data_IF_493541736610
#
_entry.id   IF_493541736610
#
_cell.length_a   1.000
_cell.length_b   1.000
_cell.length_c   1.000
_cell.angle_alpha   90.00
_cell.angle_beta   90.00
_cell.angle_gamma   90.00
#
_symmetry.space_group_name_H-M   'P 1'
#
loop_
_entity.id
_entity.type
_entity.pdbx_description
1 polymer ?
#
# COMPACT_ATOMS: atom_id res chain seq x y z
N UNK A 1 5.27 72.37 -43.50
CA UNK A 1 3.87 73.19 -43.60
C UNK A 1 3.22 72.24 -43.96
N UNK A 2 2.19 71.84 -43.20
CA UNK A 2 0.94 70.96 -43.54
C UNK A 2 1.47 69.58 -44.02
N UNK A 3 1.02 68.93 -42.87
CA UNK A 3 -0.22 68.36 -42.04
C UNK A 3 0.08 66.94 -40.96
N UNK A 4 -0.91 66.70 -40.24
CA UNK A 4 -2.33 66.45 -39.59
C UNK A 4 -2.21 67.14 -38.21
N UNK A 5 -2.46 68.04 -36.96
CA UNK A 5 -3.56 68.00 -35.51
C UNK A 5 -4.82 66.64 -36.10
N UNK A 6 -4.87 65.74 -36.50
CA UNK A 6 -5.95 64.87 -36.00
C UNK A 6 -6.19 65.23 -34.71
N UNK A 7 -7.21 66.34 -34.24
CA UNK A 7 -7.84 66.49 -32.94
C UNK A 7 -7.68 65.10 -32.44
N UNK A 8 -7.56 65.17 -30.96
CA UNK A 8 -8.10 63.81 -30.27
C UNK A 8 -9.01 64.49 -29.39
N UNK A 9 -9.97 64.91 -30.47
CA UNK A 9 -11.39 64.75 -29.92
C UNK A 9 -12.10 64.01 -28.91
N UNK A 10 -12.28 63.87 -27.90
CA UNK A 10 -13.16 62.94 -27.27
C UNK A 10 -14.29 62.39 -28.33
N UNK A 11 -14.69 61.08 -28.90
CA UNK A 11 -15.71 60.69 -29.33
C UNK A 11 -17.05 61.31 -29.03
N UNK A 12 -17.67 61.86 -30.21
CA UNK A 12 -19.01 62.62 -29.59
C UNK A 12 -19.83 61.39 -29.64
N UNK A 13 -20.84 61.37 -28.35
CA UNK A 13 -21.68 60.98 -27.55
C UNK A 13 -23.22 60.64 -28.36
N UNK A 14 -23.25 61.89 -29.14
CA UNK A 14 -24.38 62.21 -30.01
C UNK A 14 -24.45 61.42 -31.65
N UNK A 15 -23.38 61.11 -31.75
CA UNK A 15 -23.27 61.07 -33.20
C UNK A 15 -23.31 59.20 -33.21
N UNK A 16 -24.69 58.63 -33.41
CA UNK A 16 -25.34 57.54 -33.50
C UNK A 16 -24.07 56.83 -34.72
N UNK A 17 -23.64 57.16 -35.75
CA UNK A 17 -22.58 56.62 -37.09
C UNK A 17 -21.45 56.53 -36.14
N UNK A 18 -20.55 57.44 -35.45
CA UNK A 18 -19.65 57.52 -34.72
C UNK A 18 -19.78 56.35 -33.74
N UNK A 19 -20.63 56.20 -32.63
CA UNK A 19 -20.44 55.03 -31.70
C UNK A 19 -20.71 54.00 -32.42
N UNK A 20 -21.73 53.47 -33.45
CA UNK A 20 -21.99 52.34 -34.35
C UNK A 20 -20.44 51.58 -34.49
N UNK A 21 -19.65 52.52 -35.37
CA UNK A 21 -18.68 52.38 -35.58
C UNK A 21 -17.29 51.34 -34.86
N UNK A 22 -17.53 52.89 -33.50
CA UNK A 22 -16.89 52.21 -32.37
C UNK A 22 -16.90 50.65 -31.72
N UNK A 23 -18.31 49.90 -32.00
CA UNK A 23 -19.03 49.11 -31.34
C UNK A 23 -18.60 48.26 -32.43
N UNK A 24 -18.52 48.11 -33.58
CA UNK A 24 -18.49 47.26 -34.41
C UNK A 24 -16.65 46.76 -34.78
N UNK A 25 -15.94 48.14 -34.39
CA UNK A 25 -14.59 47.70 -34.27
C UNK A 25 -14.45 47.12 -32.95
N UNK A 26 -14.92 47.11 -31.72
CA UNK A 26 -15.08 46.27 -30.37
C UNK A 26 -15.33 44.61 -31.07
N UNK A 27 -16.65 44.89 -31.84
CA UNK A 27 -16.97 42.90 -32.18
C UNK A 27 -16.28 42.45 -32.80
N UNK A 28 -15.35 43.09 -34.11
CA UNK A 28 -14.54 42.45 -34.81
C UNK A 28 -13.35 42.19 -34.08
N UNK A 29 -13.32 42.63 -33.17
CA UNK A 29 -11.78 42.80 -32.49
C UNK A 29 -11.89 41.68 -31.48
N UNK A 30 -13.24 41.69 -30.96
CA UNK A 30 -13.39 40.24 -29.74
C UNK A 30 -13.66 38.74 -30.79
N UNK A 31 -14.23 39.10 -31.97
CA UNK A 31 -14.16 38.16 -32.60
C UNK A 31 -12.82 37.31 -33.06
N UNK A 32 -11.55 38.38 -33.21
CA UNK A 32 -10.76 38.04 -34.39
C UNK A 32 -9.78 37.15 -32.95
N UNK A 33 -9.88 37.86 -31.26
CA UNK A 33 -8.82 37.26 -29.97
C UNK A 33 -9.07 35.92 -30.36
N UNK A 34 -7.74 34.87 -30.19
CA UNK A 34 -7.86 33.90 -30.28
C UNK A 34 -7.31 33.26 -28.83
N UNK A 35 -6.73 33.85 -28.40
CA UNK A 35 -6.34 33.66 -26.58
C UNK A 35 -6.72 34.10 -25.77
N UNK A 36 -7.24 34.33 -24.53
CA UNK A 36 -7.26 35.19 -22.96
C UNK A 36 -6.46 36.27 -22.99
N UNK A 37 -5.17 36.13 -23.66
CA UNK A 37 -4.27 36.71 -23.32
C UNK A 37 -4.40 38.31 -24.43
N UNK A 38 -4.98 37.92 -25.52
CA UNK A 38 -5.67 38.70 -26.74
C UNK A 38 -6.57 39.12 -26.06
N UNK A 39 -7.15 39.18 -26.05
CA UNK A 39 -8.82 39.28 -25.32
C UNK A 39 -8.46 40.14 -24.04
N UNK A 40 -7.98 39.64 -23.42
CA UNK A 40 -7.62 41.11 -22.12
C UNK A 40 -6.90 42.35 -22.83
N UNK A 41 -6.36 42.31 -24.35
CA UNK A 41 -5.70 43.22 -24.92
C UNK A 41 -6.75 43.83 -25.72
N UNK A 42 -7.59 43.40 -26.27
CA UNK A 42 -9.00 43.58 -26.90
C UNK A 42 -9.85 44.82 -25.49
N UNK A 43 -10.03 43.73 -24.58
CA UNK A 43 -10.53 44.45 -23.37
C UNK A 43 -10.05 45.49 -22.96
N UNK A 44 -9.13 46.12 -22.92
CA UNK A 44 -8.26 47.56 -22.21
C UNK A 44 -8.41 48.38 -23.35
N UNK A 45 -8.47 48.05 -25.05
CA UNK A 45 -8.58 48.71 -26.04
C UNK A 45 -9.75 49.60 -26.31
N UNK A 46 -10.60 48.45 -26.84
CA UNK A 46 -12.28 48.96 -26.33
C UNK A 46 -13.49 48.93 -25.29
N UNK A 47 -12.86 48.11 -24.29
CA UNK A 47 -13.55 48.38 -23.05
C UNK A 47 -13.22 48.96 -22.16
N UNK A 48 -11.91 49.29 -21.29
CA UNK A 48 -10.96 50.16 -20.38
C UNK A 48 -11.79 51.44 -20.40
N UNK A 49 -10.84 52.07 -19.33
CA UNK A 49 -11.19 53.17 -18.71
C UNK A 49 -10.57 54.59 -19.64
N UNK A 50 -9.74 54.20 -20.82
CA UNK A 50 -9.46 54.87 -21.65
C UNK A 50 -9.82 54.54 -23.10
N UNK A 51 -10.89 53.88 -23.37
CA UNK A 51 -11.52 53.04 -24.84
C UNK A 51 -12.22 54.52 -25.70
N UNK A 52 -12.28 54.61 -26.61
CA UNK A 52 -13.32 55.36 -27.39
C UNK A 52 -14.41 55.27 -26.56
N UNK A 53 -15.19 53.78 -26.19
CA UNK A 53 -16.39 54.34 -25.98
C UNK A 53 -16.14 54.66 -24.24
N UNK A 54 -15.39 54.72 -23.41
CA UNK A 54 -15.52 55.38 -22.21
C UNK A 54 -15.09 56.79 -21.85
N UNK A 55 -14.46 57.32 -23.56
CA UNK A 55 -14.51 58.72 -23.40
C UNK A 55 -15.38 59.47 -24.19
N UNK A 56 -16.03 58.49 -24.79
CA UNK A 56 -17.75 59.32 -25.19
C UNK A 56 -18.51 59.46 -23.96
N UNK A 57 -18.48 58.29 -22.99
CA UNK A 57 -19.30 58.34 -21.78
C UNK A 57 -18.69 59.45 -20.90
N UNK A 58 -17.43 59.44 -21.00
CA UNK A 58 -17.54 60.92 -20.03
C UNK A 58 -18.08 62.37 -20.70
N UNK A 59 -17.53 62.35 -21.91
CA UNK A 59 -18.03 63.55 -22.51
C UNK A 59 -19.54 63.91 -22.35
N UNK A 60 -20.49 62.68 -21.66
CA UNK A 60 -22.21 63.18 -21.86
C UNK A 60 -21.94 63.80 -20.83
N UNK A 61 -21.17 64.17 -19.58
CA UNK A 61 -21.32 64.96 -18.39
C UNK A 61 -20.63 66.34 -18.96
N UNK A 62 -20.42 66.53 -20.20
CA UNK A 62 -20.71 68.19 -20.57
C UNK A 62 -21.65 68.80 -21.48
N UNK A 63 -22.35 67.90 -21.79
CA UNK A 63 -23.76 68.30 -22.98
C UNK A 63 -25.05 69.30 -21.79
N UNK A 64 -25.96 69.41 -22.95
CA UNK A 64 -26.69 69.68 -22.27
C UNK A 64 -28.08 69.05 -21.17
N UNK A 65 -28.30 69.63 -20.48
CA UNK A 65 -29.62 69.04 -19.88
C UNK A 65 -30.56 67.69 -20.69
N UNK A 66 -30.92 68.26 -21.93
CA UNK A 66 -31.96 67.96 -22.95
C UNK A 66 -31.29 66.58 -23.87
N UNK A 67 -29.91 66.71 -23.92
CA UNK A 67 -29.00 65.77 -24.75
C UNK A 67 -28.48 64.41 -23.90
N UNK A 68 -28.34 64.49 -22.63
CA UNK A 68 -27.95 63.65 -21.73
C UNK A 68 -28.54 62.12 -21.79
N UNK A 69 -29.99 62.34 -22.08
CA UNK A 69 -30.53 61.48 -21.63
C UNK A 69 -30.88 60.32 -23.24
N UNK A 70 -30.23 61.14 -24.24
CA UNK A 70 -30.21 59.74 -25.40
C UNK A 70 -28.62 59.96 -25.69
N UNK A 71 -28.11 60.32 -25.51
CA UNK A 71 -26.72 59.79 -25.38
C UNK A 71 -26.01 58.99 -24.63
N UNK A 72 -26.41 59.14 -22.94
CA UNK A 72 -26.47 58.11 -22.30
C UNK A 72 -27.04 56.35 -22.60
N UNK A 73 -28.40 56.54 -23.17
CA UNK A 73 -28.77 55.55 -23.52
C UNK A 73 -28.06 55.03 -24.89
N UNK A 74 -27.58 55.25 -26.01
CA UNK A 74 -26.39 54.77 -26.85
C UNK A 74 -25.45 54.77 -26.28
N UNK A 75 -25.06 55.08 -25.68
CA UNK A 75 -23.29 55.01 -25.20
C UNK A 75 -23.42 53.35 -23.97
N UNK A 76 -24.76 53.58 -23.37
CA UNK A 76 -24.75 52.90 -22.39
C UNK A 76 -25.16 51.35 -23.18
N UNK A 77 -25.42 51.57 -24.10
CA UNK A 77 -26.32 49.87 -24.82
C UNK A 77 -25.05 49.88 -25.58
N UNK A 78 -24.27 50.84 -26.00
CA UNK A 78 -22.88 50.41 -27.05
C UNK A 78 -22.15 49.58 -25.98
N UNK A 79 -21.65 50.19 -24.66
CA UNK A 79 -20.68 49.52 -23.82
C UNK A 79 -21.33 48.37 -23.37
N UNK A 80 -22.76 48.09 -23.08
CA UNK A 80 -23.47 47.22 -22.64
C UNK A 80 -23.15 45.58 -23.66
N UNK A 81 -23.33 46.01 -25.06
CA UNK A 81 -23.27 44.92 -25.80
C UNK A 81 -21.75 44.57 -25.96
N UNK A 82 -20.51 45.36 -26.52
CA UNK A 82 -19.27 45.27 -26.12
C UNK A 82 -18.82 44.63 -24.64
N UNK A 83 -19.46 44.39 -23.70
CA UNK A 83 -19.06 44.16 -22.40
C UNK A 83 -19.66 42.19 -22.88
N UNK A 84 -20.75 42.42 -23.03
CA UNK A 84 -21.46 40.66 -23.28
C UNK A 84 -20.76 40.15 -24.43
N UNK A 85 -20.22 40.63 -25.30
CA UNK A 85 -19.17 39.98 -26.56
C UNK A 85 -17.96 39.50 -25.70
N UNK A 86 -17.44 40.41 -25.25
CA UNK A 86 -16.33 40.18 -24.14
C UNK A 86 -16.16 39.27 -23.07
N UNK A 87 -17.26 38.89 -22.58
CA UNK A 87 -17.69 37.79 -21.75
C UNK A 87 -17.60 36.72 -22.09
N UNK A 88 -19.03 36.67 -22.92
CA UNK A 88 -19.28 35.49 -24.06
C UNK A 88 -17.78 34.90 -24.71
N UNK A 89 -17.09 35.71 -25.40
CA UNK A 89 -15.90 35.28 -26.28
C UNK A 89 -14.85 34.37 -25.03
N UNK A 90 -14.69 35.63 -23.83
CA UNK A 90 -13.82 34.88 -22.69
C UNK A 90 -14.42 33.36 -21.99
N UNK A 91 -15.72 33.13 -22.00
CA UNK A 91 -16.16 31.72 -21.75
C UNK A 91 -15.61 31.24 -22.53
N UNK A 92 -15.71 31.56 -24.03
CA UNK A 92 -15.24 30.61 -24.97
C UNK A 92 -13.71 30.27 -25.00
N UNK A 93 -13.15 30.61 -24.92
CA UNK A 93 -11.67 30.96 -25.11
C UNK A 93 -10.82 30.42 -23.65
N UNK A 94 -11.62 30.69 -22.48
CA UNK A 94 -11.26 29.73 -20.66
C UNK A 94 -11.22 28.24 -21.20
N UNK A 95 -12.76 27.81 -22.08
CA UNK A 95 -13.21 26.75 -22.02
C UNK A 95 -12.04 25.79 -23.34
N UNK A 96 -11.99 26.65 -24.16
CA UNK A 96 -10.81 26.04 -25.29
C UNK A 96 -9.64 25.97 -25.09
N UNK A 97 -8.97 26.62 -24.02
CA UNK A 97 -7.72 26.71 -23.14
C UNK A 97 -8.02 25.24 -21.96
N UNK A 98 -8.66 25.59 -21.13
CA UNK A 98 -9.04 24.20 -20.11
C UNK A 98 -8.87 23.04 -21.14
N UNK A 99 -9.48 22.38 -22.10
CA UNK A 99 -9.50 21.54 -22.82
C UNK A 99 -8.34 21.09 -23.19
N UNK A 100 -7.44 22.20 -23.78
CA UNK A 100 -6.28 21.86 -24.64
C UNK A 100 -5.42 21.15 -23.50
N UNK A 101 -5.21 22.30 -22.52
CA UNK A 101 -4.60 22.18 -21.43
C UNK A 101 -4.83 20.43 -20.75
N UNK A 102 -5.88 19.68 -20.62
CA UNK A 102 -6.47 18.82 -20.05
C UNK A 102 -5.90 17.89 -21.02
N UNK A 103 -5.76 17.54 -22.37
CA UNK A 103 -5.04 16.92 -23.13
C UNK A 103 -3.50 17.32 -23.23
N UNK A 104 -2.68 17.96 -23.07
CA UNK A 104 -1.37 18.18 -22.98
C UNK A 104 -0.97 17.31 -21.77
N UNK A 105 -1.84 17.89 -20.86
CA UNK A 105 -1.40 17.34 -19.17
C UNK A 105 -1.91 15.48 -19.26
N UNK A 106 -2.31 15.38 -19.88
CA UNK A 106 -3.19 13.29 -19.87
C UNK A 106 -1.51 12.43 -19.72
N UNK A 107 -1.88 12.04 -18.40
CA UNK A 107 -1.15 11.15 -18.03
C UNK A 107 -1.46 9.75 -18.04
N UNK A 108 -1.05 9.09 -18.12
CA UNK A 108 -0.99 7.70 -17.89
C UNK A 108 -0.65 6.65 -16.61
N UNK A 109 -2.29 6.90 -15.75
CA UNK A 109 -2.12 6.62 -14.18
C UNK A 109 -1.94 4.89 -14.28
N UNK A 110 -1.89 4.21 -15.70
CA UNK A 110 -1.53 3.00 -15.03
C UNK A 110 0.02 2.27 -15.58
N UNK A 111 0.78 3.30 -15.76
CA UNK A 111 1.97 3.26 -15.36
C UNK A 111 2.79 2.63 -14.12
N UNK A 112 3.13 1.51 -14.52
CA UNK A 112 4.27 1.10 -13.29
C UNK A 112 4.89 1.63 -12.62
N UNK A 113 4.84 2.20 -11.37
CA UNK A 113 5.65 2.87 -10.63
C UNK A 113 6.21 2.38 -9.57
N UNK A 114 7.69 2.08 -9.15
CA UNK A 114 8.27 1.28 -8.23
C UNK A 114 7.97 2.15 -7.01
N UNK A 115 6.75 1.23 -6.21
CA UNK A 115 6.38 1.89 -4.72
C UNK A 115 7.45 1.26 -3.94
N UNK A 116 7.63 1.29 -2.74
CA UNK A 116 8.63 1.06 -1.66
C UNK A 116 8.71 -0.97 -1.87
N UNK A 117 9.74 -1.55 -1.85
CA UNK A 117 9.79 -2.92 -1.55
C UNK A 117 9.07 -3.39 -0.71
N UNK A 118 7.98 -4.48 -1.38
CA UNK A 118 7.25 -5.36 -0.45
C UNK A 118 8.20 -6.36 0.04
N UNK A 119 7.95 -6.12 1.57
CA UNK A 119 8.37 -7.27 2.83
C UNK A 119 7.89 -8.52 2.17
N UNK A 120 8.65 -9.45 2.26
CA UNK A 120 8.04 -11.14 2.89
C UNK A 120 8.49 -11.49 3.89
N UNK A 121 7.96 -12.63 4.95
CA UNK A 121 8.17 -13.35 5.66
C UNK A 121 9.16 -14.77 5.33
N UNK A 122 10.21 -15.04 6.00
CA UNK A 122 10.99 -15.97 5.16
C UNK A 122 10.50 -16.96 5.24
N UNK A 123 10.23 -18.07 4.41
CA UNK A 123 9.22 -18.85 4.32
C UNK A 123 9.20 -20.09 5.18
N UNK A 124 10.42 -20.43 5.68
CA UNK A 124 10.47 -21.15 7.26
C UNK A 124 9.39 -20.62 8.36
N UNK A 125 9.75 -19.47 8.62
CA UNK A 125 8.82 -18.69 9.21
C UNK A 125 7.16 -18.81 8.90
N UNK A 126 7.26 -18.28 7.62
CA UNK A 126 5.23 -18.86 7.02
C UNK A 126 5.40 -19.52 7.41
N UNK A 127 6.30 -21.22 7.05
CA UNK A 127 5.60 -22.63 7.43
C UNK A 127 5.27 -22.86 8.61
N UNK A 128 6.03 -22.44 9.70
CA UNK A 128 5.82 -22.47 11.11
C UNK A 128 4.56 -21.79 11.22
N UNK A 129 4.33 -20.54 11.35
CA UNK A 129 2.74 -19.92 11.43
C UNK A 129 2.21 -21.07 11.20
N UNK A 130 1.94 -21.45 9.92
CA UNK A 130 1.01 -21.94 9.14
C UNK A 130 0.86 -22.96 10.16
N UNK A 131 1.42 -24.20 10.40
CA UNK A 131 1.68 -24.79 10.90
C UNK A 131 1.11 -24.88 12.33
N UNK A 132 1.73 -23.94 13.25
CA UNK A 132 1.31 -23.60 14.66
C UNK A 132 -0.22 -23.38 14.39
N UNK A 133 -0.79 -22.51 13.12
CA UNK A 133 -2.65 -21.95 13.34
C UNK A 133 -3.15 -23.14 12.78
N UNK A 134 -2.81 -24.32 12.54
CA UNK A 134 -3.75 -25.79 12.50
C UNK A 134 -3.62 -26.73 14.11
N UNK A 135 -2.66 -25.81 14.84
CA UNK A 135 -2.78 -26.64 16.21
C UNK A 135 -3.69 -25.99 16.74
N UNK A 136 -3.30 -24.57 16.75
CA UNK A 136 -3.86 -23.38 17.38
C UNK A 136 -5.81 -23.56 17.36
N UNK A 137 -5.86 -24.31 16.23
CA UNK A 137 -7.52 -23.81 15.15
C UNK A 137 -8.21 -25.03 15.87
N UNK A 138 -7.34 -26.37 16.31
CA UNK A 138 -7.61 -27.51 17.30
C UNK A 138 -7.79 -26.76 18.47
N UNK A 139 -7.27 -25.94 19.29
CA UNK A 139 -7.57 -25.78 20.51
C UNK A 139 -5.94 -25.96 21.56
N UNK A 140 -5.27 -26.14 20.76
CA UNK A 140 -3.53 -26.52 21.17
C UNK A 140 -2.64 -24.74 21.55
N UNK A 141 -2.23 -25.05 22.66
CA UNK A 141 -1.00 -23.59 22.81
C UNK A 141 0.23 -23.80 22.09
N UNK A 142 0.64 -22.51 21.77
CA UNK A 142 2.31 -22.83 21.25
C UNK A 142 3.18 -22.52 22.79
N UNK A 143 3.94 -23.37 23.14
CA UNK A 143 4.62 -23.76 23.58
C UNK A 143 6.36 -23.04 23.05
N UNK A 144 7.20 -22.34 23.65
CA UNK A 144 8.41 -21.93 23.19
C UNK A 144 9.45 -22.21 24.84
N UNK A 145 10.78 -22.27 24.61
CA UNK A 145 12.18 -22.88 25.60
C UNK A 145 13.22 -22.27 25.06
N UNK A 146 14.04 -22.88 26.22
CA UNK A 146 15.41 -21.96 25.43
C UNK A 146 16.16 -23.18 24.30
N UNK A 147 16.99 -22.60 23.69
CA UNK A 147 18.19 -23.55 22.76
C UNK A 147 18.79 -23.93 23.30
N UNK A 148 19.36 -23.01 24.28
CA UNK A 148 20.37 -23.65 25.34
C UNK A 148 19.91 -24.77 26.33
N UNK A 149 20.06 -25.75 26.40
CA UNK A 149 19.74 -27.16 27.34
C UNK A 149 20.29 -27.52 28.38
N UNK A 150 19.76 -28.29 29.65
CA UNK A 150 20.51 -28.54 30.10
C UNK A 150 20.47 -30.36 29.65
N UNK A 151 21.64 -31.08 29.49
CA UNK A 151 21.73 -32.36 29.47
C UNK A 151 20.36 -33.42 29.74
N UNK A 152 19.89 -33.10 31.10
CA UNK A 152 18.58 -33.69 31.75
C UNK A 152 17.43 -33.55 30.98
N UNK A 153 17.36 -32.47 30.18
CA UNK A 153 16.20 -32.05 30.04
C UNK A 153 16.30 -32.60 28.69
N UNK A 154 17.05 -32.46 27.89
CA UNK A 154 17.57 -32.80 26.30
C UNK A 154 17.41 -34.06 26.15
N UNK A 155 18.10 -35.39 27.03
CA UNK A 155 17.87 -36.91 26.96
C UNK A 155 17.48 -37.51 28.28
N UNK A 156 17.58 -37.14 29.34
CA UNK A 156 17.49 -37.89 30.67
C UNK A 156 16.17 -38.06 31.04
N UNK A 157 15.23 -36.83 30.92
CA UNK A 157 14.08 -36.89 31.17
C UNK A 157 12.91 -37.84 29.99
N UNK A 158 13.90 -37.91 28.56
CA UNK A 158 12.82 -38.64 27.63
C UNK A 158 13.75 -40.11 27.41
N UNK A 159 14.24 -40.77 28.27
CA UNK A 159 14.39 -42.04 28.57
C UNK A 159 15.84 -42.57 28.17
N UNK A 160 16.36 -41.56 27.31
CA UNK A 160 17.21 -41.40 26.13
C UNK A 160 18.62 -41.52 27.28
N UNK A 161 19.53 -42.96 27.72
CA UNK A 161 20.38 -43.14 28.58
C UNK A 161 21.44 -42.33 28.06
N UNK A 162 22.80 -42.54 28.79
CA UNK A 162 24.27 -42.38 28.71
C UNK A 162 24.97 -42.86 27.62
N UNK A 163 24.49 -43.88 27.54
CA UNK A 163 25.06 -44.95 26.41
C UNK A 163 24.67 -44.92 25.04
N UNK A 164 23.02 -44.15 24.66
CA UNK A 164 22.50 -43.61 23.76
C UNK A 164 23.12 -42.99 22.21
N UNK A 165 23.35 -43.26 21.50
CA UNK A 165 24.37 -42.51 20.42
C UNK A 165 23.80 -41.66 19.85
N UNK A 166 22.57 -41.15 20.21
CA UNK A 166 22.28 -39.85 20.11
C UNK A 166 22.66 -38.85 21.23
N UNK A 167 23.31 -38.91 22.33
CA UNK A 167 23.94 -38.32 23.07
C UNK A 167 26.03 -38.04 23.30
N UNK A 168 26.00 -39.32 21.42
CA UNK A 168 27.71 -39.21 21.58
C UNK A 168 27.78 -37.58 20.95
N UNK A 169 29.17 -37.22 21.24
CA UNK A 169 29.90 -35.71 20.87
C UNK A 169 30.32 -35.89 19.43
N UNK A 170 30.02 -37.02 18.44
CA UNK A 170 29.39 -36.58 17.19
C UNK A 170 28.31 -36.39 16.61
N UNK A 171 27.36 -36.46 17.54
CA UNK A 171 25.88 -36.08 16.94
C UNK A 171 25.32 -34.60 17.59
N UNK A 172 25.80 -33.85 19.19
CA UNK A 172 25.26 -32.98 19.88
C UNK A 172 26.69 -31.80 20.20
N UNK A 173 26.25 -30.92 19.95
CA UNK A 173 26.70 -29.71 20.44
C UNK A 173 27.07 -29.67 21.85
N UNK A 174 27.72 -29.97 22.24
CA UNK A 174 27.41 -29.42 24.25
C UNK A 174 28.33 -28.05 24.06
N UNK A 175 28.39 -27.49 25.13
CA UNK A 175 29.19 -25.78 25.72
C UNK A 175 29.80 -26.13 26.92
N UNK A 176 31.37 -25.75 26.70
CA UNK A 176 32.19 -25.37 27.74
C UNK A 176 31.36 -24.57 28.76
N UNK A 177 31.75 -25.22 30.23
CA UNK A 177 32.88 -26.37 30.55
C UNK A 177 31.57 -27.70 30.60
N UNK A 178 32.22 -28.48 30.25
CA UNK A 178 31.28 -29.96 30.25
C UNK A 178 30.83 -30.18 31.40
N UNK A 179 31.30 -30.33 32.52
CA UNK A 179 31.12 -30.19 33.99
C UNK A 179 29.42 -29.40 34.31
N UNK A 180 29.09 -28.63 33.13
CA UNK A 180 27.85 -27.81 33.45
C UNK A 180 26.79 -28.69 33.06
N UNK A 181 26.91 -29.78 32.02
CA UNK A 181 26.29 -30.21 31.59
C UNK A 181 25.13 -29.63 30.60
N UNK A 182 25.81 -28.72 29.55
CA UNK A 182 24.96 -27.91 28.80
C UNK A 182 24.96 -28.40 27.39
N UNK A 183 24.13 -28.12 26.36
CA UNK A 183 24.19 -28.33 25.30
C UNK A 183 23.40 -27.59 24.31
N UNK A 184 23.34 -27.47 22.95
CA UNK A 184 22.51 -26.90 21.79
C UNK A 184 21.55 -28.17 22.15
N UNK A 185 20.00 -27.65 21.99
CA UNK A 185 19.10 -28.26 21.98
C UNK A 185 19.04 -29.34 20.47
N UNK A 186 19.03 -30.75 20.65
CA UNK A 186 18.97 -31.10 19.00
C UNK A 186 17.68 -31.91 18.71
N UNK A 187 16.30 -31.30 19.78
CA UNK A 187 14.87 -31.61 19.78
C UNK A 187 14.61 -30.49 20.59
N UNK A 188 12.70 -30.08 20.36
CA UNK A 188 12.33 -29.18 20.86
C UNK A 188 11.26 -30.02 22.04
N UNK A 189 11.67 -31.06 22.67
CA UNK A 189 11.24 -32.17 23.48
C UNK A 189 11.60 -31.47 24.87
N UNK A 190 12.51 -30.86 25.09
CA UNK A 190 12.69 -29.85 26.28
C UNK A 190 11.68 -28.90 26.84
N UNK A 191 10.90 -28.48 26.11
CA UNK A 191 9.99 -27.46 26.19
C UNK A 191 8.74 -28.71 26.44
N UNK A 192 8.91 -29.52 26.02
CA UNK A 192 7.44 -30.28 26.74
C UNK A 192 7.95 -30.87 28.33
N UNK A 193 8.63 -31.46 28.48
CA UNK A 193 9.03 -31.57 29.72
C UNK A 193 8.66 -30.84 30.90
N UNK A 194 9.46 -29.43 30.54
CA UNK A 194 9.42 -27.95 30.92
C UNK A 194 7.65 -27.52 31.74
N UNK A 195 7.10 -27.90 30.34
CA UNK A 195 5.60 -27.95 30.56
C UNK A 195 4.91 -28.80 31.35
N UNK A 196 5.23 -29.49 31.44
CA UNK A 196 5.08 -31.09 32.56
C UNK A 196 5.21 -30.50 33.68
N UNK A 197 6.40 -30.66 33.59
CA UNK A 197 7.12 -30.11 35.22
C UNK A 197 6.59 -28.83 36.00
N UNK A 198 5.78 -27.82 35.14
CA UNK A 198 5.37 -26.62 35.96
C UNK A 198 4.02 -26.64 35.72
N UNK A 199 2.98 -27.44 34.97
CA UNK A 199 1.66 -27.31 35.02
C UNK A 199 1.05 -28.65 35.07
N UNK A 200 -0.63 -28.63 35.22
CA UNK A 200 -1.46 -29.50 35.80
C UNK A 200 -2.22 -30.00 34.28
N UNK A 201 -2.45 -31.18 34.32
CA UNK A 201 -3.00 -32.04 33.29
C UNK A 201 -4.16 -31.53 33.03
N UNK A 202 -5.18 -31.46 31.86
CA UNK A 202 -4.62 -31.84 30.91
C UNK A 202 -3.45 -30.85 30.02
N UNK A 203 -2.60 -31.11 29.00
CA UNK A 203 -1.82 -30.56 28.48
C UNK A 203 -1.64 -30.93 26.50
N UNK A 204 -2.09 -29.82 26.22
CA UNK A 204 -1.89 -29.77 24.86
C UNK A 204 -1.77 -28.88 24.43
N UNK A 205 -0.10 -29.24 24.19
CA UNK A 205 1.06 -28.06 23.32
C UNK A 205 1.77 -28.19 22.03
N UNK A 206 2.28 -27.12 21.21
CA UNK A 206 2.73 -27.19 19.80
C UNK A 206 4.29 -26.44 20.16
N UNK A 207 5.04 -26.56 19.89
CA UNK A 207 6.68 -26.71 20.26
C UNK A 207 7.06 -26.26 19.41
N UNK A 208 7.43 -25.03 18.63
CA UNK A 208 8.32 -24.65 17.35
C UNK A 208 9.64 -23.99 17.44
N UNK A 209 10.45 -24.65 17.10
CA UNK A 209 11.83 -23.78 17.15
C UNK A 209 12.95 -24.49 16.55
N UNK A 210 13.89 -23.69 16.86
CA UNK A 210 15.46 -24.39 16.25
C UNK A 210 15.93 -25.02 16.96
N UNK A 211 16.64 -25.60 16.78
CA UNK A 211 17.52 -27.13 16.82
C UNK A 211 18.88 -27.70 16.23
N UNK A 212 19.65 -28.05 17.60
CA UNK A 212 21.19 -27.88 16.53
C UNK A 212 21.49 -29.19 16.66
N UNK A 213 22.08 -30.08 15.08
CA UNK A 213 23.05 -31.12 14.93
C UNK A 213 24.14 -30.93 14.71
N UNK A 214 25.07 -31.84 15.05
CA UNK A 214 26.81 -32.01 14.61
C UNK A 214 26.59 -32.75 13.52
N UNK A 215 25.70 -32.70 12.36
CA UNK A 215 26.07 -32.94 10.99
C UNK A 215 26.65 -32.24 10.01
N UNK A 216 27.51 -33.37 9.49
CA UNK A 216 27.63 -32.62 8.01
C UNK A 216 27.04 -31.89 7.28
N UNK A 217 27.91 -30.30 6.95
CA UNK A 217 27.29 -29.48 6.66
C UNK A 217 27.08 -30.39 4.59
N UNK A 218 25.48 -30.63 4.14
CA UNK A 218 25.52 -31.05 2.70
C UNK A 218 24.01 -30.55 2.06
N UNK A 219 23.76 -30.98 1.18
CA UNK A 219 22.33 -30.78 0.63
C UNK A 219 20.99 -30.94 1.05
N UNK A 220 20.96 -31.53 2.39
CA UNK A 220 20.06 -32.15 3.13
C UNK A 220 19.99 -31.84 4.28
N UNK A 221 21.50 -31.65 4.67
CA UNK A 221 21.40 -31.73 6.15
C UNK A 221 22.12 -30.10 6.70
N UNK A 222 21.72 -29.53 7.51
CA UNK A 222 21.60 -28.32 7.87
C UNK A 222 22.31 -28.21 9.65
N UNK A 223 23.41 -28.11 9.94
CA UNK A 223 24.38 -27.99 11.73
C UNK A 223 22.90 -27.69 12.41
N UNK A 224 21.89 -26.29 11.71
CA UNK A 224 20.88 -25.85 12.57
C UNK A 224 19.82 -25.44 11.47
N UNK A 225 18.63 -26.63 11.94
CA UNK A 225 16.91 -26.25 11.27
C UNK A 225 16.15 -25.97 12.37
N UNK A 226 14.77 -26.01 11.98
CA UNK A 226 13.90 -26.14 12.54
C UNK A 226 13.13 -26.97 12.86
N UNK A 227 12.25 -27.51 13.66
CA UNK A 227 11.38 -28.71 14.40
C UNK A 227 10.16 -28.00 15.01
N UNK A 228 8.87 -28.76 14.89
CA UNK A 228 7.79 -28.36 15.42
C UNK A 228 7.47 -29.96 15.99
N UNK A 229 7.23 -30.13 17.05
CA UNK A 229 6.79 -30.89 18.17
C UNK A 229 5.29 -30.77 19.00
N UNK A 230 4.38 -32.06 19.04
CA UNK A 230 3.75 -31.70 19.89
C UNK A 230 3.04 -32.24 20.47
N UNK A 231 2.60 -32.30 21.88
CA UNK A 231 2.48 -33.33 23.68
C UNK A 231 1.06 -32.67 23.54
N UNK A 232 -0.15 -34.07 23.97
CA UNK A 232 -1.06 -33.88 24.04
C UNK A 232 -1.26 -34.98 25.41
N UNK A 233 -1.29 -34.34 26.74
CA UNK A 233 -1.60 -35.29 27.89
C UNK A 233 -2.79 -35.19 28.35
N UNK A 234 -3.78 -36.01 28.57
CA UNK A 234 -4.58 -36.40 28.82
C UNK A 234 -5.79 -37.04 29.09
N UNK A 235 -6.71 -37.69 29.69
CA UNK A 235 -7.89 -38.68 30.08
C UNK A 235 -8.16 -39.41 28.98
N UNK A 236 -8.02 -40.41 28.28
CA UNK A 236 -8.27 -41.40 27.26
C UNK A 236 -7.29 -40.74 25.82
N UNK A 237 -6.89 -40.34 26.03
CA UNK A 237 -5.96 -39.88 24.74
C UNK A 237 -5.20 -41.53 24.09
N UNK A 238 -5.33 -41.71 23.06
CA UNK A 238 -5.32 -42.89 22.11
C UNK A 238 -4.23 -42.75 20.82
N UNK A 239 -3.60 -43.82 19.98
CA UNK A 239 -2.78 -43.63 18.96
C UNK A 239 -3.81 -43.63 18.21
N UNK A 240 -5.42 -43.69 17.94
CA UNK A 240 -6.38 -43.12 16.60
C UNK A 240 -6.49 -41.60 17.57
N UNK A 241 -6.23 -40.70 18.12
CA UNK A 241 -6.14 -39.30 18.13
C UNK A 241 -4.74 -38.46 17.47
N UNK A 242 -3.87 -39.43 18.03
CA UNK A 242 -2.53 -39.09 16.95
C UNK A 242 -2.49 -39.40 16.08
N UNK A 243 -2.84 -40.37 15.33
CA UNK A 243 -3.66 -40.19 13.47
C UNK A 243 -4.66 -38.97 13.20
N UNK A 244 -5.32 -39.17 13.75
CA UNK A 244 -6.25 -38.26 13.63
C UNK A 244 -6.12 -36.68 13.13
N UNK A 245 -5.16 -36.46 14.70
CA UNK A 245 -4.17 -35.17 14.51
C UNK A 245 -3.49 -35.09 13.57
N UNK A 246 -2.09 -35.65 13.18
CA UNK A 246 -1.30 -35.86 12.15
C UNK A 246 -1.91 -36.15 10.52
N UNK A 247 -3.26 -36.77 10.67
CA UNK A 247 -3.87 -36.88 9.54
C UNK A 247 -4.66 -35.39 8.91
N UNK A 248 -5.57 -34.72 10.08
CA UNK A 248 -5.34 -33.11 10.00
C UNK A 248 -4.26 -32.54 9.48
N UNK A 249 -3.44 -32.57 9.97
CA UNK A 249 -2.21 -31.32 9.75
C UNK A 249 -1.85 -31.73 8.39
N UNK A 250 -1.69 -33.42 7.07
CA UNK A 250 -1.40 -33.57 6.55
C UNK A 250 -2.40 -32.90 5.49
N UNK A 251 -3.83 -33.15 5.91
CA UNK A 251 -4.60 -32.50 5.01
C UNK A 251 -4.51 -30.99 4.67
N UNK A 252 -4.51 -30.49 5.93
CA UNK A 252 -4.73 -29.06 6.01
C UNK A 252 -3.55 -28.33 5.73
N UNK A 253 -2.17 -28.83 5.28
CA UNK A 253 -0.72 -28.63 4.81
C UNK A 253 -0.83 -28.72 2.98
N UNK A 254 -1.20 -30.16 2.95
CA UNK A 254 -0.97 -30.28 1.68
C UNK A 254 -2.24 -30.73 0.65
N UNK A 255 -3.69 -30.41 1.12
CA UNK A 255 -4.74 -30.99 0.39
C UNK A 255 -4.82 -31.93 0.27
N UNK A 256 -5.52 -32.87 -0.48
CA UNK A 256 -6.05 -34.52 -0.27
C UNK A 256 -4.80 -35.05 -0.74
N UNK A 257 -4.35 -35.58 0.66
CA UNK A 257 -3.24 -36.37 0.67
C UNK A 257 -3.05 -37.68 1.36
N UNK A 258 -2.40 -38.72 1.00
CA UNK A 258 -2.75 -40.06 1.29
C UNK A 258 -1.60 -39.94 2.59
N UNK A 259 -1.73 -40.40 3.78
CA UNK A 259 -0.77 -40.83 5.05
C UNK A 259 -1.04 -42.21 5.25
N UNK A 260 0.36 -42.65 5.61
CA UNK A 260 1.03 -44.01 6.52
C UNK A 260 1.76 -43.84 7.65
N UNK A 261 1.15 -44.26 8.88
CA UNK A 261 1.69 -44.82 9.90
C UNK A 261 2.58 -45.95 9.60
N UNK A 262 3.97 -46.01 9.86
CA UNK A 262 4.80 -47.29 9.90
C UNK A 262 5.43 -47.21 11.38
N UNK A 263 5.79 -47.86 11.97
CA UNK A 263 5.94 -48.48 13.17
C UNK A 263 7.49 -47.92 12.91
N UNK A 264 8.05 -48.08 14.30
CA UNK A 264 9.58 -47.33 14.01
C UNK A 264 9.62 -47.24 15.80
N UNK A 265 11.08 -46.46 16.40
CA UNK A 265 11.14 -46.50 17.90
C UNK A 265 11.71 -45.04 17.90
N UNK A 266 11.44 -45.02 19.31
CA UNK A 266 11.61 -43.71 19.68
C UNK A 266 12.16 -43.95 21.41
N UNK A 267 12.86 -43.52 22.18
CA UNK A 267 13.48 -43.98 23.88
C UNK A 267 12.03 -43.43 24.55
N UNK A 268 11.46 -42.19 24.28
CA UNK A 268 10.43 -41.69 25.08
C UNK A 268 9.11 -41.93 24.92
N UNK A 269 8.90 -42.72 23.38
CA UNK A 269 7.24 -43.33 23.16
C UNK A 269 6.94 -44.73 22.92
N UNK A 270 6.04 -45.41 23.46
CA UNK A 270 5.60 -46.33 23.23
C UNK A 270 4.06 -46.85 22.96
N UNK A 271 3.66 -47.09 21.73
CA UNK A 271 4.07 -47.58 20.46
C UNK A 271 4.44 -46.89 19.41
N UNK A 272 5.80 -46.50 19.30
CA UNK A 272 5.92 -45.72 18.51
C UNK A 272 5.99 -45.83 16.49
N UNK A 273 5.65 -44.70 15.99
CA UNK A 273 6.00 -44.47 14.57
C UNK A 273 5.95 -43.53 13.73
N UNK A 274 5.90 -43.39 12.21
CA UNK A 274 6.52 -42.10 11.72
C UNK A 274 5.41 -42.52 10.76
N UNK A 275 5.75 -40.88 10.14
CA UNK A 275 4.11 -40.42 9.33
C UNK A 275 4.61 -40.52 7.94
N UNK A 276 4.67 -41.70 6.89
CA UNK A 276 4.25 -41.05 5.77
C UNK A 276 3.46 -40.10 4.85
N UNK A 277 3.79 -39.09 4.17
CA UNK A 277 3.08 -38.84 3.19
C UNK A 277 3.63 -39.47 1.51
N UNK A 278 2.08 -39.55 0.56
CA UNK A 278 2.34 -39.88 -0.45
C UNK A 278 2.01 -38.49 -1.24
N UNK A 279 3.31 -38.07 -2.08
CA UNK A 279 3.39 -37.05 -2.99
C UNK A 279 2.89 -36.92 -4.11
#
# INVERSE_FOLDING_TARGET
MTTSESADQDPNPLDVGEIMRLVDAALAAVGAATTTAELKQVRIDHAGDKSPLALANRAIGKLEPGQRKHAGQLVGQARGSVNAAVAARQNELNAAELEAALQTERVDVTLPVDMHPEGALHPITALINDMCDVFVAMGWEVAEGPELESEWLNFDSLNIGPDHPARGLSDTLFVEPASDHKLLRTQTSPVQMRTLLSRDLPVYIVSPGKVYRADEYDATHLPVFHQLEGLVVDKGITMGHLKGTLDHLAQAMFGEVRTRLRPHYFPFTEPSAEMDLEC
#
